data_IF_410211935583
#
_entry.id   IF_410211935583
#
_cell.length_a   1.000
_cell.length_b   1.000
_cell.length_c   1.000
_cell.angle_alpha   90.00
_cell.angle_beta   90.00
_cell.angle_gamma   90.00
#
_symmetry.space_group_name_H-M   'P 1'
#
loop_
_entity.id
_entity.type
_entity.pdbx_description
1 polymer ?
#
# COMPACT_ATOMS: atom_id res chain seq x y z
N UNK A 1 -5.49 -6.16 -3.47
CA UNK A 1 -5.04 -7.25 -4.10
C UNK A 1 -6.35 -8.00 -4.65
N UNK A 2 -6.53 -8.30 -5.86
CA UNK A 2 -7.97 -9.09 -6.59
C UNK A 2 -8.06 -10.55 -6.10
N UNK A 3 -8.86 -11.05 -5.70
CA UNK A 3 -8.98 -12.40 -5.01
C UNK A 3 -10.00 -12.90 -5.65
N UNK A 4 -10.56 -12.90 -6.88
CA UNK A 4 -11.90 -12.92 -7.76
C UNK A 4 -12.18 -14.63 -8.01
N UNK A 5 -11.08 -15.11 -8.12
CA UNK A 5 -10.63 -16.62 -8.64
C UNK A 5 -11.13 -17.42 -7.45
N UNK A 6 -11.61 -17.00 -6.09
CA UNK A 6 -12.36 -17.78 -5.08
C UNK A 6 -13.50 -17.44 -5.54
N UNK A 7 -14.27 -18.49 -4.94
CA UNK A 7 -16.04 -18.22 -4.97
C UNK A 7 -16.64 -16.94 -4.22
N UNK A 8 -17.13 -15.98 -4.89
CA UNK A 8 -17.27 -14.81 -4.70
C UNK A 8 -16.80 -13.76 -3.89
N UNK A 9 -14.89 -13.94 -4.35
CA UNK A 9 -13.94 -13.39 -4.12
C UNK A 9 -13.86 -12.18 -4.80
N UNK A 10 -13.24 -11.19 -3.84
CA UNK A 10 -13.15 -9.76 -3.91
C UNK A 10 -11.94 -8.98 -3.86
N UNK A 11 -11.02 -8.68 -2.71
CA UNK A 11 -9.77 -8.16 -2.71
C UNK A 11 -9.28 -8.36 -1.23
N UNK A 12 -7.99 -9.12 -1.38
CA UNK A 12 -7.36 -9.26 -0.13
C UNK A 12 -6.57 -7.29 0.15
N UNK A 13 -6.12 -7.22 1.47
CA UNK A 13 -4.93 -6.08 1.80
C UNK A 13 -3.55 -6.68 1.31
N UNK A 14 -3.18 -5.93 0.42
CA UNK A 14 -1.00 -6.08 0.42
C UNK A 14 -0.75 -4.76 1.09
N UNK A 15 0.08 -5.52 2.53
CA UNK A 15 0.91 -4.46 3.15
C UNK A 15 2.16 -4.71 2.52
N UNK A 16 1.99 -3.28 1.80
CA UNK A 16 3.87 -2.65 0.92
C UNK A 16 4.90 -2.53 2.00
N UNK A 17 4.73 -2.26 2.96
CA UNK A 17 5.89 -1.86 4.13
C UNK A 17 6.17 -2.86 4.20
N UNK A 18 7.73 -3.20 4.59
CA UNK A 18 8.31 -4.82 4.97
C UNK A 18 9.40 -3.88 5.47
N UNK A 19 10.69 -4.95 6.48
CA UNK A 19 11.38 -4.60 7.10
C UNK A 19 12.98 -4.50 5.95
N UNK A 20 12.58 -5.34 4.49
CA UNK A 20 13.18 -5.44 3.64
C UNK A 20 12.90 -4.01 2.71
N UNK A 21 11.56 -3.27 2.23
CA UNK A 21 11.60 -2.31 1.91
C UNK A 21 12.28 -0.86 2.58
N UNK A 22 12.40 -1.08 4.16
CA UNK A 22 12.79 -0.10 4.85
C UNK A 22 14.45 -0.18 4.61
N UNK A 23 14.90 -1.39 4.75
CA UNK A 23 16.55 -1.31 4.63
C UNK A 23 16.40 -0.96 3.03
N UNK A 24 15.95 -1.02 1.73
CA UNK A 24 16.33 -0.77 0.67
C UNK A 24 15.98 1.27 0.64
N UNK A 25 15.06 1.49 0.89
CA UNK A 25 15.03 3.06 1.41
C UNK A 25 15.98 3.58 2.75
N UNK A 26 16.01 2.65 3.32
CA UNK A 26 17.45 3.33 4.36
C UNK A 26 18.73 3.28 3.31
N UNK A 27 19.25 2.52 2.13
CA UNK A 27 20.38 2.73 1.50
C UNK A 27 20.27 4.18 0.89
N UNK A 28 18.81 4.15 0.05
CA UNK A 28 18.49 5.34 -1.03
C UNK A 28 19.14 6.70 -0.14
N UNK A 29 18.06 6.65 1.13
CA UNK A 29 18.34 7.70 1.95
C UNK A 29 19.57 8.31 2.59
N UNK A 30 20.75 7.13 2.68
CA UNK A 30 22.18 7.29 2.76
C UNK A 30 23.28 7.78 1.76
N UNK A 31 22.39 7.78 0.19
CA UNK A 31 23.23 8.07 -0.81
C UNK A 31 23.75 6.70 -1.30
N UNK A 32 23.67 5.44 -0.90
CA UNK A 32 24.44 4.14 -1.15
C UNK A 32 23.73 3.35 -1.61
N UNK A 33 22.81 3.76 -2.81
CA UNK A 33 21.77 2.63 -3.22
C UNK A 33 22.51 0.93 -3.57
N UNK A 34 21.46 -0.14 -2.66
CA UNK A 34 22.41 -1.27 -2.65
C UNK A 34 21.02 -2.39 -3.80
N UNK A 35 21.31 -3.59 -4.85
CA UNK A 35 20.71 -3.71 -5.54
C UNK A 35 20.70 -5.19 -4.50
N UNK A 36 20.68 -5.70 -3.71
CA UNK A 36 20.69 -6.60 -2.66
C UNK A 36 19.44 -6.34 -1.90
N UNK A 37 19.89 -5.13 -1.59
CA UNK A 37 18.61 -4.56 -0.59
C UNK A 37 17.08 -4.55 -1.75
N UNK A 38 17.49 -3.67 -2.91
CA UNK A 38 16.02 -3.90 -4.02
C UNK A 38 15.52 -5.21 -4.06
N UNK A 39 16.81 -5.68 -4.69
CA UNK A 39 16.56 -7.35 -5.08
C UNK A 39 15.24 -8.00 -3.41
N UNK A 40 15.57 -7.92 -2.32
CA UNK A 40 15.24 -8.46 -0.92
C UNK A 40 14.06 -7.59 -0.89
N UNK A 41 14.03 -6.29 -0.78
CA UNK A 41 12.67 -5.68 -1.43
C UNK A 41 11.62 -6.55 -1.72
N UNK A 42 12.04 -6.56 -3.54
CA UNK A 42 10.86 -7.32 -4.69
C UNK A 42 10.78 -8.33 -4.10
N UNK A 43 11.38 -9.65 -3.66
CA UNK A 43 11.15 -10.57 -3.24
C UNK A 43 9.98 -10.92 -2.30
N UNK A 44 10.62 -9.84 -0.47
CA UNK A 44 9.45 -10.31 -0.54
C UNK A 44 8.10 -9.57 -0.69
N UNK A 45 8.19 -8.03 -1.34
CA UNK A 45 6.75 -7.73 -1.75
C UNK A 45 6.21 -8.64 -2.40
N UNK A 46 6.59 -9.14 -3.31
CA UNK A 46 6.20 -10.53 -4.79
C UNK A 46 5.71 -11.71 -3.61
N UNK A 47 6.58 -12.02 -2.39
CA UNK A 47 5.81 -13.23 -1.79
C UNK A 47 4.85 -12.73 -1.23
N UNK A 48 4.49 -11.62 -0.82
CA UNK A 48 3.33 -11.25 -0.22
C UNK A 48 1.78 -10.97 -0.96
N UNK A 49 2.52 -10.43 -2.03
CA UNK A 49 1.49 -10.14 -3.10
C UNK A 49 0.89 -11.83 -3.55
N UNK A 50 1.59 -12.63 -3.90
CA UNK A 50 1.40 -13.85 -3.65
C UNK A 50 0.35 -14.67 -2.65
N UNK A 51 1.10 -14.65 -1.79
CA UNK A 51 0.38 -14.65 0.05
C UNK A 51 -1.28 -14.00 -0.12
N UNK A 52 -1.52 -12.66 -0.49
CA UNK A 52 -2.69 -11.96 -0.46
C UNK A 52 -3.54 -13.23 -1.62
N UNK A 53 -2.83 -12.97 -2.98
CA UNK A 53 -3.54 -13.76 -4.01
C UNK A 53 -4.05 -14.99 -3.73
N UNK A 54 -3.34 -15.81 -2.88
CA UNK A 54 -3.63 -17.10 -2.45
C UNK A 54 -4.63 -17.05 -1.42
N UNK A 55 -5.32 -16.24 -0.73
CA UNK A 55 -6.06 -15.82 0.20
C UNK A 55 -5.21 -16.05 1.89
N UNK A 56 -3.92 -16.13 1.61
CA UNK A 56 -3.22 -16.24 3.15
C UNK A 56 -2.80 -14.77 3.53
N UNK A 57 -3.40 -13.82 3.44
CA UNK A 57 -3.38 -12.15 3.71
C UNK A 57 -3.63 -12.48 5.03
N UNK A 58 -3.55 -11.34 5.97
CA UNK A 58 -3.91 -11.70 7.34
C UNK A 58 -5.30 -10.53 7.50
N UNK A 59 -5.45 -9.35 6.23
CA UNK A 59 -6.56 -8.26 6.84
C UNK A 59 -8.11 -9.25 6.87
N UNK A 60 -8.17 -9.74 6.04
CA UNK A 60 -9.62 -10.29 5.39
C UNK A 60 -9.61 -11.44 6.98
N UNK A 61 -9.61 -12.02 7.32
CA UNK A 61 -9.11 -13.03 7.91
C UNK A 61 -9.44 -12.11 9.64
N UNK A 62 -8.42 -11.28 10.20
CA UNK A 62 -8.66 -10.67 11.13
C UNK A 62 -10.20 -9.56 10.78
N UNK A 63 -10.41 -9.74 9.87
CA UNK A 63 -11.85 -8.22 10.22
C UNK A 63 -12.94 -9.93 10.23
N UNK A 64 -13.14 -10.58 9.56
CA UNK A 64 -14.03 -11.89 9.60
C UNK A 64 -13.85 -12.46 11.45
N UNK A 65 -13.09 -12.52 11.96
CA UNK A 65 -13.05 -12.66 13.04
C UNK A 65 -13.64 -11.90 13.99
N UNK A 66 -13.32 -10.50 13.49
CA UNK A 66 -13.83 -9.23 14.54
C UNK A 66 -15.36 -8.96 14.05
N UNK A 67 -15.27 -8.80 13.01
CA UNK A 67 -17.16 -9.19 12.51
C UNK A 67 -18.07 -10.75 13.69
N UNK A 68 -17.24 -11.66 13.39
CA UNK A 68 -18.03 -12.58 14.10
C UNK A 68 -18.30 -12.35 15.65
N UNK A 69 -16.59 -12.03 16.77
CA UNK A 69 -17.36 -11.72 17.49
C UNK A 69 -17.95 -10.52 17.92
N UNK A 70 -18.22 -9.92 17.31
CA UNK A 70 -19.50 -8.60 17.69
C UNK A 70 -20.53 -9.16 17.07
N UNK A 71 -20.98 -10.40 15.99
CA UNK A 71 -22.12 -11.13 15.80
C UNK A 71 -22.73 -11.41 17.55
N UNK A 72 -21.62 -12.65 17.82
CA UNK A 72 -21.99 -13.20 19.23
C UNK A 72 -22.37 -12.92 20.22
N UNK A 73 -22.24 -11.19 20.24
CA UNK A 73 -22.44 -10.34 21.80
C UNK A 73 -21.35 -10.30 22.63
N UNK A 74 -20.50 -11.06 22.43
CA UNK A 74 -19.17 -10.83 23.91
C UNK A 74 -18.68 -9.64 23.53
N UNK A 75 -17.47 -9.65 25.02
CA UNK A 75 -16.19 -8.50 24.58
C UNK A 75 -15.49 -8.78 23.52
N UNK A 76 -15.00 -7.52 22.82
CA UNK A 76 -14.34 -7.64 21.59
C UNK A 76 -12.98 -8.37 22.13
N UNK A 77 -11.88 -9.56 21.96
CA UNK A 77 -10.58 -10.02 21.93
C UNK A 77 -9.85 -8.56 22.40
N UNK A 78 -8.59 -8.95 22.92
CA UNK A 78 -7.99 -7.83 23.36
C UNK A 78 -6.73 -7.64 22.60
N UNK A 79 -6.65 -8.45 21.07
CA UNK A 79 -6.01 -8.15 19.68
C UNK A 79 -6.65 -7.13 19.20
N UNK A 80 -7.94 -6.36 19.07
CA UNK A 80 -8.51 -5.70 18.29
C UNK A 80 -8.50 -4.42 19.23
N UNK A 81 -7.96 -4.00 20.66
CA UNK A 81 -7.80 -3.10 21.25
C UNK A 81 -6.46 -2.60 20.95
N UNK A 82 -5.64 -3.46 21.04
CA UNK A 82 -4.00 -3.23 20.90
C UNK A 82 -3.81 -2.17 19.74
N UNK A 83 -2.42 -1.36 20.12
CA UNK A 83 -2.25 -0.38 19.00
C UNK A 83 -1.71 -0.88 17.70
N UNK A 84 -1.05 -2.08 17.41
CA UNK A 84 -0.47 -2.28 16.68
C UNK A 84 -1.29 -2.86 15.73
N UNK A 85 -2.39 -3.83 16.41
CA UNK A 85 -3.56 -4.17 14.98
C UNK A 85 -3.99 -2.54 14.74
N UNK A 86 -4.47 -1.37 15.65
CA UNK A 86 -4.85 -0.43 15.01
C UNK A 86 -3.91 0.19 13.70
N UNK A 87 -3.03 0.97 14.47
CA UNK A 87 -1.37 0.67 12.88
C UNK A 87 -1.48 -0.10 11.79
N UNK A 88 -1.77 -1.07 12.29
CA UNK A 88 -1.98 -2.37 10.97
C UNK A 88 -3.09 -2.31 10.32
N UNK A 89 -3.91 -1.98 10.77
CA UNK A 89 -5.41 -1.60 9.84
C UNK A 89 -5.54 -0.27 9.12
N UNK A 90 -4.83 0.44 10.03
CA UNK A 90 -4.97 2.11 9.70
C UNK A 90 -4.69 2.05 8.09
N UNK A 91 -5.20 2.47 6.97
CA UNK A 91 -4.39 3.06 5.66
C UNK A 91 -4.53 4.10 5.78
N UNK A 92 -3.45 4.81 6.08
CA UNK A 92 -3.03 6.28 5.98
C UNK A 92 -2.58 6.25 4.43
N UNK A 93 -2.00 5.58 3.90
CA UNK A 93 -1.76 6.01 2.19
C UNK A 93 -2.35 4.56 1.68
N UNK A 94 -3.41 4.98 1.32
CA UNK A 94 -4.50 4.02 0.32
C UNK A 94 -4.19 3.75 -0.83
N UNK A 95 -3.71 2.91 -1.55
CA UNK A 95 -3.45 2.74 -2.84
C UNK A 95 -4.36 1.89 -3.42
N UNK A 96 -4.02 1.86 -4.81
CA UNK A 96 -4.88 1.21 -5.64
C UNK A 96 -4.30 1.49 -7.46
N UNK A 97 -4.20 0.18 -8.00
CA UNK A 97 -3.85 0.55 -9.79
C UNK A 97 -4.79 -0.76 -9.96
N UNK A 98 -4.75 -0.17 -11.85
CA UNK A 98 -6.10 -1.34 -12.76
C UNK A 98 -4.63 -1.29 -13.80
N UNK A 99 -3.77 -1.02 -13.52
CA UNK A 99 -2.50 -1.58 -14.73
C UNK A 99 -2.08 -0.26 -15.50
N UNK A 100 -1.95 -0.68 -16.38
CA UNK A 100 -2.21 0.71 -17.32
C UNK A 100 -2.97 1.91 -18.04
N UNK A 101 -3.03 2.55 -18.82
CA UNK A 101 -4.09 3.44 -19.07
C UNK A 101 -4.58 3.04 -20.38
N UNK A 102 -4.85 1.59 -20.68
CA UNK A 102 -5.04 1.30 -21.32
C UNK A 102 -6.98 1.36 -22.07
N UNK A 103 -7.18 1.30 -20.36
CA UNK A 103 -8.82 1.37 -20.68
C UNK A 103 -8.97 1.94 -19.35
N UNK A 104 -8.27 2.53 -18.14
CA UNK A 104 -8.74 3.69 -17.47
C UNK A 104 -7.72 4.43 -16.91
N UNK A 105 -7.51 5.77 -17.36
CA UNK A 105 -6.27 6.84 -17.16
C UNK A 105 -6.09 6.89 -16.24
N UNK A 106 -6.96 7.54 -15.04
CA UNK A 106 -6.51 7.29 -13.64
C UNK A 106 -8.61 7.08 -13.16
N UNK A 107 -8.50 7.24 -11.79
CA UNK A 107 -9.56 7.79 -11.25
C UNK A 107 -9.24 7.75 -9.66
N UNK A 108 -10.22 8.82 -9.18
CA UNK A 108 -9.42 9.00 -7.64
C UNK A 108 -11.00 8.38 -6.36
N UNK A 109 -10.43 8.14 -5.38
CA UNK A 109 -11.12 7.68 -4.27
C UNK A 109 -10.88 8.60 -3.01
N UNK A 110 -12.25 9.17 -2.38
CA UNK A 110 -11.56 9.38 -0.69
C UNK A 110 -10.96 8.41 0.29
N UNK A 111 -9.80 9.09 0.92
CA UNK A 111 -9.10 8.28 1.60
C UNK A 111 -9.71 7.60 2.66
N UNK A 112 -9.47 6.28 3.40
CA UNK A 112 -10.43 5.61 3.82
C UNK A 112 -10.06 5.59 5.53
N UNK A 113 -9.38 6.86 5.79
CA UNK A 113 -8.41 6.81 7.37
C UNK A 113 -8.91 8.79 7.28
N UNK A 114 -8.93 9.15 8.25
CA UNK A 114 -8.72 10.50 8.55
C UNK A 114 -7.43 10.72 8.88
N UNK A 115 -7.44 11.98 8.13
CA UNK A 115 -5.88 12.74 7.80
C UNK A 115 -4.97 11.26 6.54
N UNK A 116 -5.54 10.41 6.05
CA UNK A 116 -4.89 9.92 5.48
C UNK A 116 -5.37 10.26 3.37
N UNK A 117 -4.43 9.22 2.55
CA UNK A 117 -4.33 9.73 1.54
C UNK A 117 -5.30 8.46 0.76
N UNK A 118 -5.83 9.25 -0.67
CA UNK A 118 -6.39 8.03 -1.58
C UNK A 118 -5.69 8.46 -2.44
N UNK A 119 -4.71 6.77 -2.96
CA UNK A 119 -3.58 7.12 -4.13
C UNK A 119 -3.75 6.06 -5.32
N UNK A 120 -4.70 5.97 -6.14
CA UNK A 120 -4.10 5.77 -7.74
C UNK A 120 -2.71 6.21 -8.58
N UNK A 121 -2.57 4.59 -8.84
CA UNK A 121 -1.12 4.83 -9.31
C UNK A 121 -1.59 3.99 -11.17
N UNK A 122 -1.06 4.85 -12.19
CA UNK A 122 -0.74 4.36 -13.49
C UNK A 122 -0.05 4.13 -13.97
N UNK A 123 0.73 3.43 -14.94
CA UNK A 123 1.50 2.95 -15.60
C UNK A 123 1.25 3.65 -17.18
N UNK A 124 2.20 5.09 -17.45
CA UNK A 124 1.44 4.80 -19.09
C UNK A 124 3.41 5.30 -19.98
N UNK A 125 2.68 5.19 -21.13
CA UNK A 125 4.10 4.99 -21.97
C UNK A 125 5.59 6.17 -21.85
N UNK A 126 4.77 6.99 -20.61
CA UNK A 126 5.70 8.21 -20.20
C UNK A 126 6.45 8.26 -18.98
N UNK A 127 5.82 7.49 -18.37
CA UNK A 127 5.94 7.34 -16.46
C UNK A 127 4.88 6.56 -15.76
N UNK A 128 4.76 7.24 -14.96
CA UNK A 128 3.57 7.40 -13.74
C UNK A 128 2.98 8.14 -13.11
N UNK A 129 1.42 8.35 -13.71
CA UNK A 129 0.77 9.11 -13.46
C UNK A 129 -0.24 8.53 -12.10
N UNK A 130 0.40 9.50 -10.91
CA UNK A 130 -0.52 9.43 -9.38
C UNK A 130 -1.69 10.60 -9.72
N UNK A 131 -2.66 10.24 -8.86
CA UNK A 131 -3.97 10.65 -8.66
C UNK A 131 -3.98 10.57 -6.90
N UNK A 132 -3.48 11.91 -6.72
CA UNK A 132 -3.76 12.02 -5.04
C UNK A 132 -5.28 12.66 -4.40
N UNK A 133 -5.87 11.74 -3.72
CA UNK A 133 -6.96 12.23 -3.16
C UNK A 133 -6.56 12.78 -1.58
N UNK A 134 -7.46 13.90 -0.91
CA UNK A 134 -7.13 14.70 0.38
C UNK A 134 -8.18 15.45 0.68
N UNK A 135 -8.15 16.11 2.34
CA UNK A 135 -8.77 17.11 2.58
C UNK A 135 -8.46 18.38 2.67
N UNK A 136 -9.07 19.20 1.99
CA UNK A 136 -8.91 20.75 1.86
C UNK A 136 -7.28 20.58 2.79
N UNK A 137 -7.94 20.42 4.07
CA UNK A 137 -6.92 20.87 5.40
C UNK A 137 -5.41 20.16 5.28
N UNK A 138 -5.26 19.18 4.38
CA UNK A 138 -4.22 18.11 3.96
C UNK A 138 -3.11 19.09 2.58
N UNK A 139 -3.70 19.96 2.08
CA UNK A 139 -3.00 20.46 0.96
C UNK A 139 -1.68 20.91 1.20
N UNK A 140 -0.87 21.55 2.42
CA UNK A 140 0.50 21.70 2.23
C UNK A 140 0.94 20.47 2.27
N UNK A 141 0.89 19.92 3.24
CA UNK A 141 1.20 18.03 4.08
C UNK A 141 1.50 17.36 2.05
N UNK A 142 0.71 17.50 1.54
CA UNK A 142 0.34 16.87 0.39
C UNK A 142 1.21 16.87 -0.88
N UNK A 143 1.19 18.71 -1.07
CA UNK A 143 2.04 19.28 -1.24
C UNK A 143 3.70 18.47 -1.45
N UNK A 144 4.10 18.51 0.13
CA UNK A 144 5.76 17.87 0.54
C UNK A 144 5.77 16.38 -0.24
N UNK A 145 4.67 15.47 0.11
CA UNK A 145 4.20 14.56 -0.44
C UNK A 145 4.72 14.11 -1.70
N UNK A 146 3.44 14.89 -2.32
CA UNK A 146 3.93 14.70 -3.92
C UNK A 146 5.26 15.35 -4.82
N UNK A 147 5.84 15.96 -4.00
CA UNK A 147 7.69 16.59 -4.22
C UNK A 147 8.25 15.37 -4.10
N UNK A 148 7.82 14.58 -2.61
CA UNK A 148 8.92 13.30 -2.11
C UNK A 148 8.85 12.44 -3.39
N UNK A 149 7.43 12.33 -3.57
CA UNK A 149 7.18 11.39 -4.53
C UNK A 149 7.90 11.18 -6.09
N UNK A 150 8.11 12.44 -6.55
CA UNK A 150 8.84 13.03 -7.80
C UNK A 150 10.29 13.15 -7.59
N UNK A 151 11.07 13.43 -6.50
CA UNK A 151 12.53 13.14 -5.95
C UNK A 151 12.86 11.39 -5.27
N UNK A 152 11.85 10.73 -4.96
CA UNK A 152 12.00 9.11 -5.16
C UNK A 152 12.18 8.95 -6.26
N UNK A 153 11.29 8.61 -7.02
CA UNK A 153 10.96 8.33 -8.01
C UNK A 153 12.18 8.99 -8.91
N UNK A 154 12.89 9.65 -9.38
CA UNK A 154 14.32 10.34 -9.97
C UNK A 154 15.40 9.40 -8.99
N UNK A 155 15.65 9.29 -8.07
CA UNK A 155 16.55 8.51 -7.59
C UNK A 155 16.74 6.74 -7.70
N UNK A 156 15.28 6.38 -7.52
CA UNK A 156 15.33 5.31 -8.23
C UNK A 156 15.84 5.15 -9.63
N UNK A 157 15.24 5.55 -10.59
CA UNK A 157 15.21 5.97 -11.72
C UNK A 157 16.56 5.76 -12.14
N UNK A 158 17.32 7.10 -11.50
CA UNK A 158 19.13 7.41 -11.47
C UNK A 158 19.71 5.87 -11.50
N UNK A 159 19.39 4.92 -10.15
CA UNK A 159 19.59 4.07 -9.46
C UNK A 159 19.60 2.84 -10.46
N UNK A 160 18.40 2.67 -10.82
CA UNK A 160 18.17 1.52 -11.75
C UNK A 160 18.44 1.30 -13.28
N UNK A 161 19.03 2.53 -13.66
CA UNK A 161 20.04 2.90 -14.68
C UNK A 161 21.25 2.92 -14.76
N UNK A 162 21.68 3.20 -13.63
CA UNK A 162 23.49 2.99 -13.46
C UNK A 162 23.83 1.76 -13.32
#
# INVERSE_FOLDING_TARGET
MDVSHFKNGRTECVRPVSEESLAFVGTLLQEKPSSEALDAALVEHKARIKACKLGQGPNRHLLGLKLLAAKKGGELPEIYKDEGYQTFTTDFLSTSTVGDNSTVVNFAFAPTSVGGLGINYTITPEGWLYTVSHTQEQQEKVNTFVNSLKVGGKNLLEFLNA
#
